data_IF_771010055371
#
_entry.id   IF_771010055371
#
_cell.length_a   1.000
_cell.length_b   1.000
_cell.length_c   1.000
_cell.angle_alpha   90.00
_cell.angle_beta   90.00
_cell.angle_gamma   90.00
#
_symmetry.space_group_name_H-M   'P 1'
#
loop_
_entity.id
_entity.type
_entity.pdbx_description
1 polymer ?
#
# COMPACT_ATOMS: atom_id res chain seq x y z
N UNK A 1 4.99 15.72 -13.94
CA UNK A 1 5.19 14.33 -13.55
C UNK A 1 4.30 13.41 -14.72
N UNK A 2 4.94 12.57 -15.18
CA UNK A 2 3.98 11.51 -16.22
C UNK A 2 3.46 10.07 -15.17
N UNK A 3 2.08 10.40 -14.41
CA UNK A 3 1.54 9.27 -13.59
C UNK A 3 1.02 8.60 -14.31
N UNK A 4 0.81 8.38 -16.10
CA UNK A 4 -0.06 7.26 -16.69
C UNK A 4 0.97 6.48 -17.34
N UNK A 5 2.70 7.22 -17.08
CA UNK A 5 3.28 6.41 -17.88
C UNK A 5 3.96 5.81 -16.04
N UNK A 6 3.98 5.62 -14.85
CA UNK A 6 4.56 5.00 -14.12
C UNK A 6 2.82 4.08 -13.62
N UNK A 7 1.61 4.22 -13.80
CA UNK A 7 0.60 3.87 -13.82
C UNK A 7 0.64 2.41 -14.79
N UNK A 8 1.39 2.40 -15.73
CA UNK A 8 1.73 1.24 -17.25
C UNK A 8 2.03 0.39 -16.09
N UNK A 9 3.28 1.10 -15.95
CA UNK A 9 4.52 -0.13 -15.12
C UNK A 9 4.17 -0.84 -14.32
N UNK A 10 3.40 -0.11 -13.13
CA UNK A 10 2.71 -1.04 -12.65
C UNK A 10 1.53 -1.61 -12.73
N UNK A 11 0.96 -1.91 -13.70
CA UNK A 11 -0.43 -3.00 -14.59
C UNK A 11 0.58 -3.70 -15.10
N UNK A 12 1.87 -3.43 -15.35
CA UNK A 12 2.60 -4.54 -16.00
C UNK A 12 3.70 -5.36 -14.99
N UNK A 13 3.29 -5.52 -13.60
CA UNK A 13 3.73 -6.00 -12.63
C UNK A 13 5.31 -5.11 -12.65
N UNK A 14 5.33 -4.49 -12.79
CA UNK A 14 6.79 -3.78 -12.92
C UNK A 14 7.01 -2.98 -11.09
N UNK A 15 8.17 -3.08 -10.71
CA UNK A 15 8.70 -2.04 -9.43
C UNK A 15 8.66 -0.69 -10.15
N UNK A 16 8.71 0.17 -9.12
CA UNK A 16 9.09 1.18 -9.11
C UNK A 16 9.94 2.01 -7.91
N UNK A 17 10.52 2.87 -8.14
CA UNK A 17 11.15 4.17 -6.86
C UNK A 17 10.30 4.83 -6.57
N UNK A 18 9.81 5.22 -5.82
CA UNK A 18 9.26 6.66 -5.37
C UNK A 18 10.10 7.34 -4.35
N UNK A 19 10.08 8.92 -4.61
CA UNK A 19 9.97 9.43 -2.97
C UNK A 19 9.17 9.52 -2.43
N UNK A 20 9.48 9.50 -0.78
CA UNK A 20 8.53 9.87 0.36
C UNK A 20 9.31 10.97 1.22
N UNK A 21 8.39 11.40 2.64
CA UNK A 21 8.70 12.30 2.76
C UNK A 21 10.04 12.25 3.82
N UNK A 22 10.62 10.66 4.28
CA UNK A 22 11.77 10.26 4.85
C UNK A 22 13.22 9.99 3.66
N UNK A 23 12.44 8.91 3.51
CA UNK A 23 13.78 7.78 2.09
C UNK A 23 13.19 7.97 0.89
N UNK A 24 13.62 7.18 -0.08
CA UNK A 24 13.31 6.54 -1.34
C UNK A 24 12.35 4.89 -1.18
N UNK A 25 11.79 4.84 -1.58
CA UNK A 25 11.14 3.72 -1.24
C UNK A 25 11.06 2.64 -3.11
N UNK A 26 10.74 1.21 -2.43
CA UNK A 26 10.52 0.68 -3.76
C UNK A 26 8.90 0.33 -3.43
N UNK A 27 8.47 0.35 -4.59
CA UNK A 27 7.13 -0.33 -4.73
C UNK A 27 5.95 -0.84 -5.78
N UNK A 28 5.15 -1.52 -5.71
CA UNK A 28 4.12 -2.24 -6.77
C UNK A 28 3.18 -2.09 -6.50
N UNK A 29 2.16 -2.81 -7.75
CA UNK A 29 0.43 -2.87 -7.69
C UNK A 29 0.57 -4.03 -6.01
N UNK A 30 -0.35 -3.37 -4.80
CA UNK A 30 -0.33 -4.45 -3.80
C UNK A 30 -1.43 -5.40 -4.30
N UNK A 31 -2.01 -5.34 -5.34
CA UNK A 31 -3.11 -6.38 -5.72
C UNK A 31 -2.49 -7.19 -6.77
N UNK A 32 -1.34 -7.38 -6.74
CA UNK A 32 -0.51 -8.13 -7.68
C UNK A 32 0.54 -8.71 -6.90
N UNK A 33 0.39 -10.47 -6.97
CA UNK A 33 1.29 -11.70 -6.46
C UNK A 33 2.35 -11.25 -6.69
N UNK A 34 2.75 -11.80 -8.21
CA UNK A 34 4.17 -11.32 -8.98
C UNK A 34 5.22 -10.29 -8.55
N UNK A 35 4.03 -9.17 -8.93
CA UNK A 35 4.56 -8.19 -8.75
C UNK A 35 5.40 -8.12 -7.00
N UNK A 36 4.67 -7.96 -6.44
CA UNK A 36 4.86 -8.10 -4.76
C UNK A 36 5.83 -9.28 -4.49
N UNK A 37 6.26 -10.57 -5.02
CA UNK A 37 7.32 -11.32 -5.02
C UNK A 37 8.32 -10.64 -5.70
N UNK A 38 8.74 -9.70 -6.78
CA UNK A 38 9.68 -9.00 -7.04
C UNK A 38 10.00 -8.19 -5.93
N UNK A 39 9.28 -7.60 -5.19
CA UNK A 39 10.01 -6.34 -4.05
C UNK A 39 10.76 -7.39 -2.69
N UNK A 40 9.73 -8.73 -2.79
CA UNK A 40 10.50 -9.51 -1.52
C UNK A 40 11.90 -9.94 -2.38
N UNK A 41 11.56 -10.19 -2.99
CA UNK A 41 13.41 -10.54 -4.25
C UNK A 41 14.00 -9.67 -3.64
N UNK A 42 13.91 -8.14 -4.39
CA UNK A 42 14.73 -7.48 -4.30
C UNK A 42 15.65 -7.08 -3.16
N UNK A 43 14.33 -6.85 -1.94
CA UNK A 43 15.08 -7.27 -0.57
C UNK A 43 15.28 -8.02 0.29
N UNK A 44 15.59 -8.95 -0.48
CA UNK A 44 16.24 -10.08 0.13
C UNK A 44 15.07 -10.55 1.35
N UNK A 45 14.23 -10.42 1.21
CA UNK A 45 12.95 -10.65 2.63
C UNK A 45 12.31 -11.38 2.31
N UNK A 46 12.15 -12.60 3.32
CA UNK A 46 10.89 -13.69 3.41
C UNK A 46 9.41 -12.78 3.36
N UNK A 47 8.77 -13.48 2.86
CA UNK A 47 7.09 -13.37 2.18
C UNK A 47 6.35 -13.32 3.80
N UNK A 48 7.10 -13.90 5.13
CA UNK A 48 6.37 -13.67 6.10
C UNK A 48 6.60 -12.56 6.70
N UNK A 49 7.59 -11.53 6.46
CA UNK A 49 7.83 -10.49 7.16
C UNK A 49 7.56 -9.51 6.28
N UNK A 50 6.26 -9.08 6.88
CA UNK A 50 4.71 -8.39 6.17
C UNK A 50 5.39 -6.56 5.55
N UNK A 51 4.89 -6.47 4.29
CA UNK A 51 5.48 -4.91 3.74
C UNK A 51 4.27 -4.42 4.12
N UNK A 52 4.66 -2.88 3.84
CA UNK A 52 3.50 -1.85 4.45
C UNK A 52 2.93 -1.69 3.26
N UNK A 53 1.80 -1.97 3.42
CA UNK A 53 0.30 -1.21 1.86
C UNK A 53 0.14 0.35 2.04
N UNK A 54 0.02 1.21 0.79
CA UNK A 54 -0.15 2.28 1.24
C UNK A 54 -1.63 2.30 0.01
N UNK A 55 -2.31 3.15 0.82
CA UNK A 55 -3.96 4.23 0.24
C UNK A 55 -4.21 5.21 0.22
N UNK A 56 -4.75 6.01 -0.79
CA UNK A 56 -4.80 7.22 -0.61
C UNK A 56 -5.90 8.37 -0.36
N UNK A 57 -7.13 7.18 0.40
CA UNK A 57 -7.78 7.69 1.03
C UNK A 57 -8.58 7.08 1.79
N UNK A 58 -9.86 6.99 2.87
CA UNK A 58 -10.71 6.69 3.47
C UNK A 58 -11.37 5.63 2.84
N UNK A 59 -12.00 6.20 1.91
CA UNK A 59 -12.52 5.05 1.00
C UNK A 59 -11.97 4.11 0.57
N UNK A 60 -10.68 4.39 -0.20
CA UNK A 60 -9.72 3.14 -0.66
C UNK A 60 -10.00 2.01 0.13
N UNK A 61 -9.80 2.64 1.69
CA UNK A 61 -9.22 1.62 2.80
C UNK A 61 -10.39 0.74 3.39
N UNK A 62 -11.70 1.08 2.78
CA UNK A 62 -12.96 0.74 3.15
C UNK A 62 -13.33 -0.59 1.98
N UNK A 63 -12.82 -0.49 0.75
CA UNK A 63 -12.54 -1.52 -0.32
C UNK A 63 -11.88 -2.60 0.10
N UNK A 64 -10.84 -2.53 0.67
CA UNK A 64 -9.86 -3.52 0.88
C UNK A 64 -9.34 -3.79 2.39
N UNK A 65 -10.34 -3.67 3.74
CA UNK A 65 -10.61 -4.58 4.70
C UNK A 65 -12.20 -3.83 5.04
N UNK A 66 -12.42 -5.34 5.48
CA UNK A 66 -13.49 -5.74 5.65
C UNK A 66 -14.11 -5.06 6.76
N UNK A 67 -13.17 -5.20 7.65
CA UNK A 67 -13.84 -4.76 9.54
C UNK A 67 -12.96 -3.53 9.53
N UNK A 68 -13.40 -2.07 9.89
CA UNK A 68 -12.88 -0.98 10.44
C UNK A 68 -13.44 -0.23 11.51
N UNK A 69 -12.44 -0.78 12.94
CA UNK A 69 -13.10 -0.29 13.47
C UNK A 69 -13.28 0.90 13.63
N UNK A 70 -14.67 1.96 14.52
CA UNK A 70 -14.75 2.97 14.29
C UNK A 70 -13.40 4.39 15.39
N UNK A 71 -12.89 4.00 15.65
CA UNK A 71 -11.69 4.10 16.47
C UNK A 71 -10.31 4.60 15.36
N UNK A 72 -10.41 3.66 14.43
CA UNK A 72 -9.69 4.06 13.31
C UNK A 72 -9.88 5.31 12.86
N UNK A 73 -10.88 5.83 12.35
CA UNK A 73 -11.30 6.93 11.66
C UNK A 73 -10.48 8.44 12.56
N UNK A 74 -10.96 8.25 13.66
CA UNK A 74 -10.80 9.38 14.44
C UNK A 74 -9.33 9.19 15.00
N UNK A 75 -8.26 8.29 14.72
CA UNK A 75 -7.21 8.39 14.46
C UNK A 75 -6.27 9.03 13.02
N UNK A 76 -6.96 8.19 12.45
CA UNK A 76 -6.39 8.72 11.05
C UNK A 76 -6.90 10.26 10.53
N UNK A 77 -8.27 10.60 11.12
CA UNK A 77 -8.69 12.10 11.11
C UNK A 77 -7.35 12.68 11.72
N UNK A 78 -6.95 12.58 13.32
CA UNK A 78 -6.64 13.50 13.85
C UNK A 78 -4.89 13.44 13.78
N UNK A 79 -4.31 12.00 12.79
CA UNK A 79 -2.73 12.22 12.82
C UNK A 79 -2.01 13.31 11.53
N UNK A 80 -1.18 13.72 12.24
CA UNK A 80 -0.51 14.56 11.96
C UNK A 80 0.54 13.93 10.97
N UNK A 81 1.41 13.08 11.68
CA UNK A 81 2.61 12.14 11.27
C UNK A 81 2.02 10.43 11.10
N UNK A 82 3.12 10.34 9.80
CA UNK A 82 2.92 9.50 9.17
C UNK A 82 2.10 7.97 10.16
N UNK A 83 1.32 7.17 9.78
CA UNK A 83 0.40 6.41 11.15
C UNK A 83 0.23 4.93 10.32
N UNK A 84 1.03 4.07 10.34
CA UNK A 84 0.76 2.76 10.31
C UNK A 84 -0.39 1.75 11.29
N UNK A 85 -1.72 1.14 10.54
CA UNK A 85 -2.22 0.48 11.52
C UNK A 85 -2.45 -0.79 11.09
N UNK A 86 -2.41 -2.05 11.63
CA UNK A 86 -2.56 -3.50 11.32
C UNK A 86 -3.83 -3.64 11.49
N UNK A 87 -4.51 -4.22 10.34
CA UNK A 87 -6.02 -4.41 10.59
C UNK A 87 -6.38 -6.06 10.26
N UNK A 88 -7.75 -5.99 10.86
CA UNK A 88 -8.05 -8.16 10.45
C UNK A 88 -8.36 -7.79 9.02
N UNK A 89 -8.93 -9.09 8.53
CA UNK A 89 -9.57 -9.73 7.73
C UNK A 89 -9.49 -8.19 6.49
N UNK A 90 -8.44 -8.44 5.60
CA UNK A 90 -7.78 -8.04 4.13
C UNK A 90 -8.60 -8.55 3.59
N UNK A 91 -9.24 -7.45 2.46
CA UNK A 91 -9.40 -7.96 0.89
C UNK A 91 -8.78 -7.55 -0.49
N UNK A 92 -8.74 -8.51 -1.39
CA UNK A 92 -8.52 -7.52 -2.76
C UNK A 92 -7.03 -7.38 -2.65
N UNK A 93 -6.32 -7.96 -1.95
CA UNK A 93 -4.64 -8.05 -1.35
C UNK A 93 -4.07 -8.57 -2.71
N UNK A 94 -2.97 -8.62 -2.98
CA UNK A 94 -1.67 -9.81 -2.95
C UNK A 94 -1.70 -10.78 -2.02
N UNK A 95 -1.93 -12.03 -2.20
CA UNK A 95 -2.06 -13.07 -1.08
C UNK A 95 -0.76 -13.23 0.02
N UNK A 96 0.62 -12.75 -0.92
CA UNK A 96 1.86 -12.73 -0.02
C UNK A 96 2.33 -11.29 0.73
N UNK A 97 1.06 -10.44 0.43
CA UNK A 97 0.76 -9.71 1.55
C UNK A 97 0.26 -9.53 2.48
N UNK A 98 -0.52 -10.62 2.91
CA UNK A 98 -1.39 -10.82 4.16
C UNK A 98 -0.12 -11.95 4.89
N UNK A 99 0.14 -11.21 6.24
CA UNK A 99 0.82 -12.20 7.33
C UNK A 99 -0.11 -13.38 7.77
N UNK A 100 0.27 -14.34 8.19
CA UNK A 100 0.36 -15.51 8.64
C UNK A 100 -0.87 -15.87 9.54
N UNK A 101 -0.96 -14.52 9.67
CA UNK A 101 -2.40 -14.64 11.38
C UNK A 101 -3.65 -13.21 10.50
N UNK A 102 -3.67 -13.32 9.59
CA UNK A 102 -4.92 -12.79 8.42
C UNK A 102 -4.91 -10.87 8.86
N UNK A 103 -3.20 -10.70 8.91
CA UNK A 103 -3.62 -8.83 8.97
C UNK A 103 -2.74 -8.49 8.10
N UNK A 104 -2.84 -7.43 7.97
CA UNK A 104 -2.31 -6.16 7.36
C UNK A 104 -1.51 -4.83 7.56
N UNK A 105 -0.54 -4.41 7.28
CA UNK A 105 -0.08 -3.26 7.80
C UNK A 105 -0.44 -1.75 6.57
N UNK A 106 -1.14 -0.50 6.97
CA UNK A 106 -1.52 -0.32 5.52
C UNK A 106 -1.64 0.95 6.39
N UNK A 107 -1.00 2.08 5.58
CA UNK A 107 -1.06 3.61 6.11
C UNK A 107 -1.45 4.26 4.96
N UNK A 108 -2.28 5.47 5.26
CA UNK A 108 -2.96 6.10 3.97
C UNK A 108 -2.35 7.65 4.06
N UNK A 109 -2.31 7.66 2.83
CA UNK A 109 -1.28 8.78 2.66
C UNK A 109 -2.35 9.98 1.77
N UNK A 110 -2.41 11.06 2.26
CA UNK A 110 -2.95 12.19 1.98
C UNK A 110 -2.60 12.92 1.58
N UNK A 111 -1.25 13.22 0.97
CA UNK A 111 -0.85 14.38 -0.05
C UNK A 111 0.74 13.85 -0.54
N UNK A 112 0.87 14.44 -1.70
CA UNK A 112 2.50 14.65 -2.21
C UNK A 112 2.01 13.14 -3.59
N UNK A 113 3.59 13.18 -3.56
CA UNK A 113 3.47 12.33 -5.46
C UNK A 113 2.69 11.14 -4.90
N UNK A 114 2.70 10.39 -3.84
CA UNK A 114 2.77 8.94 -3.60
C UNK A 114 0.79 9.14 -3.41
N UNK A 115 0.62 10.02 -2.91
CA UNK A 115 -1.25 10.12 -2.87
C UNK A 115 -1.47 10.45 -4.37
N UNK A 116 -1.21 11.27 -4.83
CA UNK A 116 -1.51 11.76 -6.41
C UNK A 116 -1.18 10.40 -7.30
N UNK A 117 -0.16 9.54 -6.91
CA UNK A 117 0.19 8.17 -7.39
C UNK A 117 -0.90 7.33 -7.60
N UNK A 118 -1.20 6.99 -6.27
CA UNK A 118 -2.43 5.98 -5.62
C UNK A 118 -3.76 6.54 -6.47
N UNK A 119 -4.14 7.91 -5.94
CA UNK A 119 -5.36 8.44 -6.56
C UNK A 119 -5.31 7.93 -8.19
N UNK A 120 -4.07 8.45 -8.45
CA UNK A 120 -3.93 7.91 -10.50
C UNK A 120 -4.42 6.59 -10.94
N UNK A 121 -3.58 5.73 -10.22
CA UNK A 121 -3.85 4.03 -10.34
C UNK A 121 -4.88 3.57 -10.38
N UNK A 122 -5.35 3.95 -8.99
CA UNK A 122 -7.03 3.23 -8.37
C UNK A 122 -6.83 2.45 -7.83
N UNK A 123 -5.47 1.41 -7.01
CA UNK A 123 -5.50 0.76 -6.68
C UNK A 123 -4.29 0.72 -5.54
N UNK A 124 -4.28 0.27 -3.81
CA UNK A 124 -3.51 0.37 -3.18
C UNK A 124 -1.79 -0.09 -3.90
N UNK A 125 -0.87 0.23 -3.54
CA UNK A 125 0.65 0.44 -3.67
C UNK A 125 1.40 -0.32 -2.91
N UNK A 126 2.64 -0.83 -2.71
CA UNK A 126 3.26 -1.33 -1.49
C UNK A 126 4.55 -0.35 -1.30
#
# INVERSE_FOLDING_TARGET
MNYKHICNLLKNKQTILYPTDTIWGIGCDATNVDAVKKIYDIKQREESKALICLVSCFEMLLSYVEDIPEQVHEILKEASKPTTIIYNYPRNFASNLIAGDQTIAIRLVNKGFVHALIKTFGTPIV
#
